data_IF_664963297703
#
_entry.id   IF_664963297703
#
_cell.length_a   1.000
_cell.length_b   1.000
_cell.length_c   1.000
_cell.angle_alpha   90.00
_cell.angle_beta   90.00
_cell.angle_gamma   90.00
#
_symmetry.space_group_name_H-M   'P 1'
#
loop_
_entity.id
_entity.type
_entity.pdbx_description
1 polymer ?
#
# COMPACT_ATOMS: atom_id res chain seq x y z
N UNK A 1 16.15 -0.37 -14.70
CA UNK A 1 16.18 -0.96 -14.07
C UNK A 1 15.86 -0.81 -12.40
N UNK A 2 14.79 -0.04 -12.07
CA UNK A 2 13.85 0.61 -10.66
C UNK A 2 13.93 -0.70 -9.72
N UNK A 3 14.69 -0.92 -8.53
CA UNK A 3 15.00 -1.61 -7.57
C UNK A 3 14.13 -1.89 -6.54
N UNK A 4 14.25 -2.93 -5.96
CA UNK A 4 12.92 -3.46 -5.25
C UNK A 4 12.83 -2.54 -3.84
N UNK A 5 14.31 -1.88 -3.31
CA UNK A 5 14.06 -0.84 -2.82
C UNK A 5 13.32 0.18 -2.80
N UNK A 6 12.81 0.76 -3.97
CA UNK A 6 11.84 1.58 -3.82
C UNK A 6 10.23 1.75 -3.44
N UNK A 7 10.05 0.20 -2.96
CA UNK A 7 8.68 -0.27 -3.01
C UNK A 7 8.56 -0.06 -1.98
N UNK A 8 9.82 -1.27 -1.03
CA UNK A 8 9.68 -1.41 0.26
C UNK A 8 9.78 -0.05 1.03
N UNK A 9 10.61 0.93 0.48
CA UNK A 9 10.57 2.55 1.51
C UNK A 9 9.27 3.08 0.85
N UNK A 10 8.47 3.02 0.00
CA UNK A 10 7.45 3.72 -0.02
C UNK A 10 6.18 2.87 0.18
N UNK A 11 6.19 1.72 0.75
CA UNK A 11 5.26 1.04 1.93
C UNK A 11 5.29 1.35 2.58
N UNK A 12 7.12 1.51 3.83
CA UNK A 12 7.08 1.84 4.87
C UNK A 12 6.69 3.14 5.34
N UNK A 13 6.81 4.25 4.36
CA UNK A 13 6.24 5.72 4.20
C UNK A 13 4.77 5.73 4.28
N UNK A 14 4.21 4.93 3.95
CA UNK A 14 2.50 4.32 3.79
C UNK A 14 1.78 4.08 4.94
N UNK A 15 2.75 2.59 5.25
CA UNK A 15 2.36 2.17 6.70
C UNK A 15 2.48 2.97 8.12
N UNK A 16 3.61 4.14 7.87
CA UNK A 16 3.65 5.20 9.30
C UNK A 16 2.75 6.64 9.12
N UNK A 17 2.65 6.54 7.65
CA UNK A 17 1.38 7.85 7.39
C UNK A 17 0.05 6.74 7.70
N UNK A 18 -0.45 5.90 7.43
CA UNK A 18 -1.96 5.42 7.79
C UNK A 18 -1.67 5.05 9.16
N UNK A 19 -0.95 4.43 9.85
CA UNK A 19 -0.64 3.71 11.72
C UNK A 19 -1.24 2.91 11.58
N UNK A 20 -0.62 1.75 9.85
CA UNK A 20 -1.62 0.27 10.03
C UNK A 20 0.11 -0.36 9.69
N UNK A 21 -0.48 -1.32 9.69
CA UNK A 21 1.08 -2.61 8.89
C UNK A 21 0.57 -2.89 7.81
N UNK A 22 1.43 -2.97 6.81
CA UNK A 22 0.61 -2.92 5.30
C UNK A 22 1.93 -4.55 4.66
N UNK A 23 0.76 -5.26 3.89
CA UNK A 23 1.98 -5.92 3.22
C UNK A 23 1.46 -5.69 1.60
N UNK A 24 2.27 -6.20 0.85
CA UNK A 24 1.87 -6.01 -0.41
C UNK A 24 1.57 -7.92 -1.26
N UNK A 25 0.61 -7.43 -1.53
CA UNK A 25 0.26 -8.59 -2.34
C UNK A 25 0.61 -8.92 -3.92
N UNK A 26 1.08 -9.87 -4.76
CA UNK A 26 0.74 -9.76 -6.05
C UNK A 26 -0.69 -9.99 -6.68
N UNK A 27 -0.90 -10.19 -7.76
CA UNK A 27 -2.04 -11.31 -8.81
C UNK A 27 -2.27 -12.58 -8.37
N UNK A 28 -1.36 -12.94 -7.85
CA UNK A 28 -1.46 -14.80 -7.10
C UNK A 28 -1.20 -14.81 -5.75
N UNK A 29 -1.73 -13.79 -5.02
CA UNK A 29 -1.65 -13.45 -3.34
C UNK A 29 -0.35 -13.76 -2.98
N UNK A 30 0.72 -13.95 -3.39
CA UNK A 30 1.93 -13.94 -3.09
C UNK A 30 2.74 -13.11 -2.10
N UNK A 31 2.96 -13.01 -0.96
CA UNK A 31 3.74 -11.55 -0.55
C UNK A 31 4.67 -11.12 -0.91
N UNK A 32 5.17 -9.75 -1.57
CA UNK A 32 6.61 -9.21 -2.57
C UNK A 32 7.25 -8.25 -1.81
N UNK A 33 5.78 -7.45 -0.97
CA UNK A 33 6.63 -6.37 0.16
C UNK A 33 6.24 -6.52 1.15
N UNK A 34 6.66 -6.02 2.39
CA UNK A 34 5.95 -5.66 3.84
C UNK A 34 6.36 -4.51 4.74
N UNK A 35 5.76 -3.61 5.43
CA UNK A 35 6.52 -2.96 6.48
C UNK A 35 6.68 -3.57 7.51
N UNK A 36 7.30 -3.17 8.36
CA UNK A 36 8.02 -3.35 9.92
C UNK A 36 6.92 -3.31 10.46
N UNK A 37 7.29 -4.70 11.29
CA UNK A 37 6.09 -5.10 12.31
C UNK A 37 6.83 -5.36 13.82
N UNK A 38 6.93 -4.33 14.56
CA UNK A 38 7.76 -4.22 15.81
C UNK A 38 6.78 -4.89 17.14
N UNK A 39 5.71 -5.39 16.80
CA UNK A 39 4.98 -5.77 17.92
C UNK A 39 5.22 -7.36 17.76
N UNK A 40 4.89 -8.18 19.02
CA UNK A 40 4.64 -9.81 18.89
C UNK A 40 3.94 -10.21 18.21
N UNK A 41 2.69 -9.70 18.28
CA UNK A 41 1.49 -10.05 17.70
C UNK A 41 1.39 -9.56 15.98
N UNK A 42 2.06 -8.38 15.89
CA UNK A 42 2.05 -8.31 14.43
C UNK A 42 3.00 -9.17 13.54
N UNK A 43 4.13 -9.47 14.14
CA UNK A 43 4.73 -10.63 14.00
C UNK A 43 4.21 -11.86 13.45
N UNK A 44 3.97 -12.13 14.63
CA UNK A 44 3.10 -13.42 14.12
C UNK A 44 2.05 -13.34 13.04
N UNK A 45 1.58 -12.54 13.25
CA UNK A 45 0.25 -12.03 11.85
C UNK A 45 0.69 -12.37 10.44
N UNK A 46 2.11 -11.60 10.44
CA UNK A 46 3.30 -11.61 9.38
C UNK A 46 3.90 -12.93 8.59
N UNK A 47 4.25 -13.46 9.87
CA UNK A 47 4.70 -14.75 9.65
C UNK A 47 3.45 -15.79 9.59
N UNK A 48 2.26 -15.73 9.45
CA UNK A 48 1.49 -16.51 8.97
C UNK A 48 0.83 -16.11 7.47
N UNK A 49 1.01 -14.48 7.08
CA UNK A 49 0.52 -14.18 5.98
C UNK A 49 2.05 -14.68 5.07
N UNK A 50 3.20 -15.03 5.34
CA UNK A 50 3.97 -15.24 4.83
C UNK A 50 4.26 -17.06 4.58
N UNK A 51 3.74 -17.92 5.46
CA UNK A 51 3.67 -19.07 5.41
C UNK A 51 2.72 -19.29 4.05
N UNK A 52 1.37 -18.37 4.43
CA UNK A 52 0.40 -18.96 3.66
C UNK A 52 -0.09 -17.74 2.31
N UNK A 53 1.05 -17.36 2.38
CA UNK A 53 1.40 -16.85 0.60
C UNK A 53 1.04 -17.37 -0.70
N UNK A 54 0.13 -17.01 -1.22
CA UNK A 54 0.25 -17.69 -2.60
C UNK A 54 -1.01 -18.79 -2.79
N UNK A 55 -1.47 -19.08 -1.43
CA UNK A 55 -2.11 -20.51 -1.34
C UNK A 55 -4.10 -19.92 -1.13
N UNK A 56 -4.05 -18.43 -1.26
CA UNK A 56 -5.53 -18.18 -0.97
C UNK A 56 -6.12 -17.42 -2.74
N UNK A 57 -7.19 -17.98 -2.39
CA UNK A 57 -8.12 -17.26 -3.66
C UNK A 57 -8.18 -16.02 -3.72
N UNK A 58 -7.38 -15.08 -4.97
CA UNK A 58 -8.17 -13.64 -5.43
C UNK A 58 -9.33 -13.34 -5.30
N UNK A 59 -9.56 -12.39 -4.61
CA UNK A 59 -11.05 -11.61 -4.37
C UNK A 59 -11.45 -11.08 -5.27
N UNK A 60 -12.81 -11.68 -5.45
CA UNK A 60 -13.84 -11.87 -7.11
C UNK A 60 -13.25 -10.14 -7.31
N UNK A 61 -13.43 -10.02 -8.59
CA UNK A 61 -13.65 -8.80 -8.83
C UNK A 61 -14.72 -7.59 -8.56
N UNK A 62 -14.66 -6.82 -7.62
CA UNK A 62 -15.13 -6.19 -7.49
C UNK A 62 -14.69 -4.46 -7.95
N UNK A 63 -16.29 -3.55 -8.15
CA UNK A 63 -15.77 -2.04 -8.44
C UNK A 63 -15.61 -0.86 -7.41
N UNK A 64 -15.36 -2.22 -6.48
CA UNK A 64 -15.26 -1.38 -4.88
C UNK A 64 -13.65 -0.70 -4.90
N UNK A 65 -13.47 0.34 -4.27
CA UNK A 65 -12.14 0.54 -3.95
C UNK A 65 -11.64 -0.23 -2.69
N UNK A 66 -11.89 -1.34 -1.78
CA UNK A 66 -11.57 -1.87 -1.00
C UNK A 66 -11.92 -2.73 -0.87
N UNK A 67 -12.03 -4.11 -0.27
CA UNK A 67 -12.41 -5.52 0.22
C UNK A 67 -11.69 -5.30 1.62
N UNK A 68 -13.21 -5.80 2.20
CA UNK A 68 -13.10 -7.13 3.57
C UNK A 68 -13.26 -8.01 3.79
N UNK A 69 -12.03 -9.11 3.64
CA UNK A 69 -12.50 -10.52 3.53
C UNK A 69 -11.74 -10.80 4.39
N UNK A 70 -11.99 -12.19 4.91
CA UNK A 70 -11.72 -12.72 6.23
C UNK A 70 -10.39 -14.05 5.76
N UNK A 71 -9.29 -13.76 5.77
CA UNK A 71 -8.15 -14.60 5.24
C UNK A 71 -7.99 -16.13 6.03
N UNK A 72 -8.42 -17.03 5.23
CA UNK A 72 -7.81 -18.24 6.06
C UNK A 72 -6.71 -18.08 7.04
N UNK A 73 -6.75 -18.58 8.45
CA UNK A 73 -5.50 -18.63 8.99
C UNK A 73 -5.38 -17.30 10.16
N UNK A 74 -5.63 -16.28 9.24
CA UNK A 74 -4.56 -14.58 9.28
C UNK A 74 -5.56 -13.94 9.93
N UNK A 75 -7.23 -14.05 9.69
CA UNK A 75 -8.76 -13.26 10.15
C UNK A 75 -9.37 -12.17 8.97
N UNK A 76 -9.83 -11.40 10.12
CA UNK A 76 -10.16 -10.42 8.87
C UNK A 76 -9.26 -9.35 8.49
N UNK A 77 -9.34 -8.87 7.14
CA UNK A 77 -8.07 -8.48 6.52
C UNK A 77 -8.63 -7.08 5.56
N UNK A 78 -8.15 -6.25 5.69
CA UNK A 78 -8.79 -5.13 4.39
C UNK A 78 -7.85 -5.73 3.27
N UNK A 79 -8.57 -5.66 2.09
CA UNK A 79 -7.63 -5.46 0.77
C UNK A 79 -8.19 -4.21 -0.42
N UNK A 80 -6.74 -3.33 -0.53
CA UNK A 80 -7.15 -2.14 -1.58
C UNK A 80 -6.26 -3.16 -3.01
N UNK A 81 -7.31 -3.05 -4.01
CA UNK A 81 -6.62 -3.54 -5.40
C UNK A 81 -5.60 -2.96 -5.72
N UNK A 82 -4.75 -2.86 -6.16
CA UNK A 82 -3.71 -2.31 -6.59
C UNK A 82 -3.68 -2.57 -8.39
N UNK A 83 -4.00 -0.96 -9.09
CA UNK A 83 -3.56 -1.02 -10.73
C UNK A 83 -3.09 -0.35 -11.39
N UNK A 84 -2.60 -0.80 -12.31
CA UNK A 84 -1.70 -0.42 -13.26
C UNK A 84 -2.62 -0.37 -14.68
N UNK A 85 -2.44 1.17 -14.75
CA UNK A 85 -3.40 1.32 -16.49
C UNK A 85 -4.42 0.40 -16.39
N UNK A 86 -5.20 0.33 -15.90
CA UNK A 86 -6.39 -0.48 -15.34
C UNK A 86 -6.13 -1.88 -15.28
N UNK A 87 -5.36 -2.56 -15.31
CA UNK A 87 -5.29 -3.37 -15.08
C UNK A 87 -4.53 -3.99 -13.91
N UNK A 88 -5.51 -4.78 -12.91
CA UNK A 88 -5.31 -5.28 -11.18
C UNK A 88 -3.59 -6.06 -11.85
N UNK A 89 -2.86 -5.40 -10.74
CA UNK A 89 -0.99 -5.80 -10.74
C UNK A 89 -0.90 -6.75 -8.46
N UNK A 90 -2.17 -6.21 -8.41
CA UNK A 90 -1.91 -6.61 -6.64
C UNK A 90 -3.06 -6.55 -5.88
N UNK A 91 -2.68 -6.39 -4.79
CA UNK A 91 -3.01 -6.05 -3.35
C UNK A 91 -2.59 -5.32 -2.32
N UNK A 92 -3.07 -4.38 -1.99
CA UNK A 92 -2.68 -3.83 -0.64
C UNK A 92 -3.38 -4.36 0.55
N UNK A 93 -3.08 -5.07 1.59
CA UNK A 93 -3.23 -5.88 2.47
C UNK A 93 -3.06 -5.29 4.05
N UNK A 94 -3.54 -5.10 5.01
CA UNK A 94 -3.35 -4.89 6.22
C UNK A 94 -4.70 -5.19 7.14
N UNK A 95 -4.13 -6.52 8.59
CA UNK A 95 -5.26 -7.15 9.23
C UNK A 95 -5.46 -5.58 10.15
N UNK A 96 -7.18 -6.38 10.28
CA UNK A 96 -7.57 -5.46 11.05
C UNK A 96 -8.32 -5.54 12.14
N UNK A 97 -7.93 -7.20 12.81
CA UNK A 97 -8.20 -7.81 13.85
C UNK A 97 -10.41 -7.09 14.13
N UNK A 98 -10.79 -7.77 15.23
CA UNK A 98 -12.14 -7.11 15.31
C UNK A 98 -12.12 -5.95 15.51
N UNK A 99 -11.70 -4.95 15.18
CA UNK A 99 -11.31 -3.59 15.24
C UNK A 99 -11.98 -3.24 13.70
N UNK A 100 -12.48 -1.34 13.79
CA UNK A 100 -12.75 -0.83 12.56
C UNK A 100 -11.32 -0.04 12.01
N UNK A 101 -11.11 -0.41 10.71
CA UNK A 101 -10.38 0.37 9.85
C UNK A 101 -10.79 1.94 10.42
N UNK A 102 -9.51 2.91 11.16
CA UNK A 102 -9.99 4.26 11.18
C UNK A 102 -10.28 5.05 10.15
N UNK A 103 -11.31 5.67 9.70
CA UNK A 103 -11.82 6.26 8.43
C UNK A 103 -10.23 7.28 7.62
N UNK A 104 -9.90 7.85 8.62
CA UNK A 104 -8.50 8.76 8.42
C UNK A 104 -7.50 8.01 7.63
N UNK A 105 -7.04 6.02 8.25
CA UNK A 105 -6.20 5.50 7.88
C UNK A 105 -6.74 5.15 6.59
N UNK A 106 -8.36 4.52 6.35
CA UNK A 106 -8.71 4.26 5.27
C UNK A 106 -8.33 5.70 3.85
N UNK A 107 -8.81 6.55 4.08
CA UNK A 107 -8.69 7.70 3.45
C UNK A 107 -7.60 8.10 3.13
N UNK A 108 -5.86 7.68 3.96
CA UNK A 108 -4.95 7.93 3.31
C UNK A 108 -3.84 6.83 2.96
N UNK A 109 -4.84 5.54 2.59
CA UNK A 109 -4.30 4.41 2.45
C UNK A 109 -5.33 4.55 0.78
N UNK A 110 -6.21 4.52 0.34
CA UNK A 110 -7.03 5.27 -0.48
C UNK A 110 -6.90 6.56 -1.55
N UNK A 111 -6.10 7.62 -0.79
CA UNK A 111 -5.83 8.35 -1.61
C UNK A 111 -4.43 8.63 -2.00
N UNK A 112 -3.47 7.72 -1.51
CA UNK A 112 -2.08 7.29 -2.14
C UNK A 112 -1.35 8.88 -3.19
N UNK A 113 -1.21 9.73 -1.92
CA UNK A 113 0.11 10.48 -1.59
C UNK A 113 1.25 10.16 -1.48
N UNK A 114 2.11 9.48 -1.93
CA UNK A 114 3.73 9.49 -1.29
C UNK A 114 3.85 10.95 -0.37
N UNK A 115 3.64 10.27 0.36
CA UNK A 115 4.56 11.90 1.42
C UNK A 115 5.87 12.10 0.68
N UNK A 116 5.94 13.05 -0.06
CA UNK A 116 6.78 13.87 -0.66
C UNK A 116 8.01 14.11 0.81
N UNK A 117 8.57 13.76 0.72
CA UNK A 117 10.20 13.65 1.78
C UNK A 117 10.92 15.12 1.17
N UNK A 118 10.11 16.05 1.19
CA UNK A 118 11.55 17.18 1.08
C UNK A 118 12.34 16.83 2.08
N UNK A 119 13.68 16.32 1.09
CA UNK A 119 15.05 16.29 1.30
C UNK A 119 15.18 17.77 1.66
N UNK A 120 15.04 17.87 2.94
CA UNK A 120 15.41 19.42 3.54
C UNK A 120 17.59 19.41 3.54
N UNK A 121 17.43 18.56 2.78
CA UNK A 121 19.75 18.93 2.73
C UNK A 121 19.84 18.45 1.37
N UNK A 122 19.65 19.44 0.57
CA UNK A 122 20.86 19.06 -1.05
C UNK A 122 20.38 20.29 -1.78
N UNK A 123 21.22 21.21 -2.00
CA UNK A 123 21.32 22.51 -2.63
C UNK A 123 21.39 22.34 -3.81
N UNK A 124 20.31 22.97 -4.37
CA UNK A 124 20.35 23.82 -6.01
C UNK A 124 19.65 22.31 -7.44
N UNK A 125 18.81 22.93 -7.21
CA UNK A 125 18.09 22.33 -8.67
C UNK A 125 17.43 23.37 -8.96
N UNK A 126 17.53 24.07 -9.99
CA UNK A 126 17.02 25.07 -10.78
C UNK A 126 15.88 24.19 -11.44
N UNK A 127 14.59 24.26 -11.10
CA UNK A 127 13.41 24.04 -12.23
C UNK A 127 12.71 25.39 -12.62
N UNK A 128 13.33 26.21 -14.30
CA UNK A 128 12.48 27.22 -15.04
C UNK A 128 11.11 26.90 -14.94
N UNK A 129 10.45 28.31 -14.14
CA UNK A 129 9.00 28.31 -15.05
C UNK A 129 9.02 27.79 -16.23
N UNK A 130 8.05 27.18 -16.47
CA UNK A 130 7.49 27.04 -18.15
C UNK A 130 6.03 28.08 -18.12
N UNK A 131 6.53 29.41 -18.03
CA UNK A 131 5.22 30.43 -18.70
C UNK A 131 4.27 29.87 -19.63
N UNK A 132 3.09 29.98 -19.37
CA UNK A 132 2.46 29.76 -20.46
C UNK A 132 2.00 31.18 -21.35
N UNK A 133 2.27 31.96 -22.21
CA UNK A 133 2.18 32.90 -23.03
C UNK A 133 0.30 32.98 -23.09
N UNK A 134 0.04 34.36 -24.17
CA UNK A 134 -0.98 34.69 -23.74
C UNK A 134 -1.92 33.71 -24.48
N UNK A 135 -3.57 33.71 -24.13
CA UNK A 135 -4.54 33.07 -24.76
C UNK A 135 -4.89 34.74 -26.11
N UNK A 136 -4.96 34.83 -26.91
CA UNK A 136 -5.26 35.82 -27.93
C UNK A 136 -6.10 35.61 -28.70
N UNK A 137 -7.66 36.15 -28.48
CA UNK A 137 -9.07 36.44 -29.17
C UNK A 137 -10.09 35.16 -29.04
#
# INVERSE_FOLDING_TARGET
>A
MTTAAGLDDALQDLSEAAGLRLTVLDWTMAVVSYSIHETDDDRHRLSLLLAHSGGWDPPALTSQDHIIEELPQVGRCLLIPLTDHRRRVGYLLTVVGGAAVPPAALSTLLQGRPVSVSCSHCGSCMRSTIDPGPVNC
#
